data_IF_050743034692
#
_entry.id   IF_050743034692
#
_cell.length_a   1.000
_cell.length_b   1.000
_cell.length_c   1.000
_cell.angle_alpha   90.00
_cell.angle_beta   90.00
_cell.angle_gamma   90.00
#
_symmetry.space_group_name_H-M   'P 1'
#
loop_
_entity.id
_entity.type
_entity.pdbx_description
1 polymer ?
#
# COMPACT_ATOMS: atom_id res chain seq x y z
N UNK A 1 -26.82 -1.06 18.73
CA UNK A 1 -25.79 -0.79 18.24
C UNK A 1 -24.96 -2.21 17.94
N UNK A 2 -25.19 -2.77 16.41
CA UNK A 2 -24.26 -3.50 16.42
C UNK A 2 -22.97 -2.84 16.05
N UNK A 3 -21.70 -3.59 16.74
CA UNK A 3 -20.53 -2.87 16.48
C UNK A 3 -19.76 -3.35 15.42
N UNK A 4 -19.72 -2.33 14.73
CA UNK A 4 -18.93 -2.66 13.54
C UNK A 4 -17.44 -3.31 13.60
N UNK A 5 -17.22 -4.51 13.51
CA UNK A 5 -16.12 -4.97 13.56
C UNK A 5 -15.22 -4.06 12.83
N UNK A 6 -13.84 -3.84 13.76
CA UNK A 6 -12.56 -3.10 13.44
C UNK A 6 -11.49 -3.95 12.71
N UNK A 7 -11.04 -3.95 11.75
CA UNK A 7 -9.64 -4.47 11.66
C UNK A 7 -8.45 -4.10 12.11
N UNK A 8 -7.44 -5.21 12.90
CA UNK A 8 -5.99 -4.66 13.13
C UNK A 8 -5.39 -5.40 12.32
N UNK A 9 -4.32 -4.40 11.70
CA UNK A 9 -3.24 -5.16 11.21
C UNK A 9 -1.79 -4.78 11.63
N UNK A 10 -1.24 -5.45 11.64
CA UNK A 10 0.64 -4.95 11.94
C UNK A 10 1.33 -5.41 10.71
N UNK A 11 1.74 -4.20 9.99
CA UNK A 11 2.32 -4.15 8.39
C UNK A 11 3.33 -5.20 8.32
N UNK A 12 4.52 -5.00 10.05
CA UNK A 12 5.32 -6.12 9.15
C UNK A 12 5.28 -7.58 9.69
N UNK A 13 3.95 -8.19 9.93
CA UNK A 13 3.28 -9.55 9.86
C UNK A 13 2.57 -9.78 8.49
N UNK A 14 2.86 -9.04 7.74
CA UNK A 14 2.19 -8.74 6.56
C UNK A 14 2.67 -9.33 5.51
N UNK A 15 2.05 -10.68 4.10
CA UNK A 15 2.75 -10.33 3.31
C UNK A 15 3.28 -9.71 2.46
N UNK A 16 4.70 -9.42 1.91
CA UNK A 16 5.03 -8.37 0.86
C UNK A 16 5.01 -8.98 -0.58
N UNK A 17 3.84 -8.31 -1.51
CA UNK A 17 3.65 -8.75 -2.54
C UNK A 17 4.58 -8.17 -3.82
N UNK A 18 5.29 -9.09 -4.50
CA UNK A 18 5.87 -8.70 -5.65
C UNK A 18 5.63 -7.92 -6.71
N UNK A 19 5.54 -6.84 -7.10
CA UNK A 19 5.06 -6.15 -8.11
C UNK A 19 5.63 -6.10 -9.46
N UNK A 20 6.86 -5.97 -9.34
CA UNK A 20 7.89 -5.88 -10.02
C UNK A 20 8.79 -6.03 -9.91
N UNK A 21 10.55 -6.49 -10.43
CA UNK A 21 11.72 -6.21 -9.62
C UNK A 21 11.76 -5.62 -9.20
N UNK A 22 12.24 -5.38 -7.37
CA UNK A 22 12.51 -3.86 -7.02
C UNK A 22 11.63 -3.18 -6.50
N UNK A 23 10.27 -3.60 -6.92
CA UNK A 23 9.20 -3.14 -6.14
C UNK A 23 7.92 -4.03 -5.31
N UNK A 24 8.26 -3.88 -3.92
CA UNK A 24 7.24 -4.72 -3.15
C UNK A 24 6.37 -4.06 -2.58
N UNK A 25 4.66 -4.52 -1.95
CA UNK A 25 4.11 -3.75 -1.09
C UNK A 25 3.73 -4.69 -0.22
N UNK A 26 3.14 -4.24 0.77
CA UNK A 26 1.83 -4.97 1.76
C UNK A 26 0.55 -3.48 1.15
N UNK A 27 -0.71 -4.79 1.09
CA UNK A 27 -1.77 -3.69 0.76
C UNK A 27 -3.06 -4.19 1.69
N UNK A 28 -3.63 -2.92 2.20
CA UNK A 28 -4.73 -2.90 2.81
C UNK A 28 -5.97 -2.52 1.91
N UNK A 29 -7.02 -3.03 2.40
CA UNK A 29 -8.46 -2.20 1.28
C UNK A 29 -9.24 -2.10 2.45
N UNK A 30 -10.14 -1.43 2.09
CA UNK A 30 -11.41 -1.02 2.93
C UNK A 30 -11.84 -0.85 1.40
N UNK A 31 -13.66 -0.63 1.73
CA UNK A 31 -14.88 -0.30 0.33
C UNK A 31 -14.56 1.07 -0.29
N UNK A 32 -13.90 2.05 0.16
CA UNK A 32 -13.61 3.37 -0.38
C UNK A 32 -12.45 3.46 -0.63
N UNK A 33 -11.21 2.61 0.43
CA UNK A 33 -10.18 3.03 0.40
C UNK A 33 -8.87 2.15 0.25
N UNK A 34 -8.07 2.27 0.16
CA UNK A 34 -6.78 1.55 -0.45
C UNK A 34 -5.31 2.11 0.37
N UNK A 35 -4.83 1.23 1.07
CA UNK A 35 -3.65 1.91 2.06
C UNK A 35 -2.44 0.68 1.76
N UNK A 36 -1.68 1.43 1.39
CA UNK A 36 -0.12 0.51 0.54
C UNK A 36 1.19 1.03 1.62
N UNK A 37 2.05 -0.04 1.78
CA UNK A 37 3.22 0.37 2.11
C UNK A 37 3.90 -0.29 1.04
N UNK A 38 4.72 0.63 0.51
CA UNK A 38 5.60 0.46 -0.55
C UNK A 38 6.77 0.11 -0.85
N UNK A 39 7.72 -0.88 -0.80
CA UNK A 39 9.26 -0.78 -0.87
C UNK A 39 9.95 -0.77 -2.23
N UNK A 40 10.72 0.40 -2.55
CA UNK A 40 11.46 0.33 -3.09
C UNK A 40 13.02 0.12 -3.25
N UNK A 41 13.06 -0.79 -4.15
CA UNK A 41 14.56 -0.79 -4.16
C UNK A 41 15.77 0.62 -4.60
N UNK A 42 17.20 0.45 -4.51
CA UNK A 42 17.51 1.94 -4.89
C UNK A 42 17.77 1.43 -6.58
N UNK A 43 17.37 2.73 -6.97
CA UNK A 43 17.57 3.22 -8.26
C UNK A 43 16.01 2.41 -8.87
N UNK A 44 15.12 1.82 -8.23
CA UNK A 44 13.81 1.75 -9.09
C UNK A 44 13.50 3.11 -9.60
N UNK A 45 12.94 3.22 -10.76
CA UNK A 45 11.99 4.38 -11.07
C UNK A 45 10.46 3.86 -11.50
N UNK A 46 9.50 4.65 -10.33
CA UNK A 46 8.18 4.63 -10.41
C UNK A 46 7.89 4.93 -11.80
N UNK A 47 7.21 4.68 -13.50
CA UNK A 47 6.15 5.51 -14.35
C UNK A 47 5.70 6.07 -14.28
N UNK A 48 5.10 7.42 -14.92
CA UNK A 48 4.26 8.36 -14.58
C UNK A 48 2.87 7.48 -15.10
N UNK A 49 2.16 7.79 -14.22
CA UNK A 49 0.54 7.45 -14.41
C UNK A 49 -0.12 8.17 -13.66
N UNK A 50 -1.39 8.00 -13.90
CA UNK A 50 -2.59 8.84 -13.60
C UNK A 50 -3.90 7.74 -12.92
N UNK A 51 -4.31 8.53 -12.00
CA UNK A 51 -5.93 7.89 -11.12
C UNK A 51 -7.11 8.73 -11.45
N UNK A 52 -7.97 8.41 -11.58
CA UNK A 52 -8.99 8.75 -11.28
C UNK A 52 -9.43 9.16 -9.90
N UNK A 53 -8.98 8.47 -9.07
CA UNK A 53 -9.20 8.77 -7.18
C UNK A 53 -8.03 9.18 -6.84
N UNK A 54 -7.87 9.75 -5.82
CA UNK A 54 -6.88 11.00 -5.49
C UNK A 54 -5.84 10.04 -4.69
N UNK A 55 -4.69 10.11 -4.85
CA UNK A 55 -3.30 9.59 -4.65
C UNK A 55 -2.71 10.89 -3.75
N UNK A 56 -2.77 10.28 -2.20
CA UNK A 56 -1.41 10.74 -1.46
C UNK A 56 -0.38 9.92 -1.05
N UNK A 57 1.09 10.15 -0.64
CA UNK A 57 2.09 9.75 -1.21
C UNK A 57 2.60 10.12 0.36
N UNK A 58 2.98 9.28 0.74
CA UNK A 58 4.04 9.87 2.47
C UNK A 58 5.58 9.25 2.13
N UNK A 59 6.76 9.80 1.84
CA UNK A 59 7.92 9.22 1.70
C UNK A 59 8.23 8.56 3.53
N UNK A 60 9.04 7.53 3.93
CA UNK A 60 9.47 7.20 4.93
C UNK A 60 10.92 7.10 4.50
N UNK A 61 11.86 6.96 5.43
CA UNK A 61 13.50 5.79 5.47
C UNK A 61 13.51 4.68 4.96
#
# INVERSE_FOLDING_TARGET
MSGSSVRHFTVDDMNRESVAPGLERTLITGDRVMLAHVYLKKGFVVPRHAHENEQITYVLD
#
